data_IF_307260681403
#
_entry.id   IF_307260681403
#
_cell.length_a   1.000
_cell.length_b   1.000
_cell.length_c   1.000
_cell.angle_alpha   90.00
_cell.angle_beta   90.00
_cell.angle_gamma   90.00
#
_symmetry.space_group_name_H-M   'P 1'
#
loop_
_entity.id
_entity.type
_entity.pdbx_description
1 polymer ?
#
# COMPACT_ATOMS: atom_id res chain seq x y z
N UNK A 1 60.74 59.67 -2.25
CA UNK A 1 60.11 59.80 -0.08
C UNK A 1 59.36 60.46 -0.49
N UNK A 2 58.30 60.04 0.13
CA UNK A 2 57.88 59.57 0.75
C UNK A 2 56.52 58.79 0.61
N UNK A 3 55.79 57.62 0.57
CA UNK A 3 53.67 57.52 1.48
C UNK A 3 53.37 57.78 0.44
N UNK A 4 51.99 57.09 0.16
CA UNK A 4 50.77 57.55 0.39
C UNK A 4 49.58 55.97 0.05
N UNK A 5 48.68 56.02 1.09
CA UNK A 5 48.05 54.99 1.12
C UNK A 5 47.26 54.61 -0.64
N UNK A 6 46.82 52.83 -0.47
CA UNK A 6 45.60 53.15 -1.45
C UNK A 6 44.17 52.13 -0.94
N UNK A 7 43.34 52.41 -0.77
CA UNK A 7 42.02 52.25 -0.32
C UNK A 7 41.70 50.75 -0.54
N UNK A 8 41.23 50.33 0.76
CA UNK A 8 40.20 49.33 0.81
C UNK A 8 38.63 49.07 -0.36
N UNK A 9 38.77 48.01 -1.23
CA UNK A 9 37.38 47.59 -1.89
C UNK A 9 37.01 46.51 -1.43
N UNK A 10 35.90 46.50 -0.47
CA UNK A 10 34.88 45.25 -0.02
C UNK A 10 34.20 44.79 -1.87
N UNK A 11 34.42 43.29 -1.59
CA UNK A 11 33.61 42.95 -2.90
C UNK A 11 32.11 42.19 -2.07
N UNK A 12 31.03 42.70 -2.34
CA UNK A 12 29.93 41.51 -1.39
C UNK A 12 29.80 40.12 -2.98
N UNK A 13 30.41 39.21 -2.35
CA UNK A 13 29.36 38.21 -3.34
C UNK A 13 28.10 38.08 -2.59
N UNK A 14 27.18 37.93 -3.65
CA UNK A 14 25.48 37.82 -3.36
C UNK A 14 25.87 36.49 -3.53
N UNK A 15 25.40 35.89 -2.37
CA UNK A 15 25.16 34.07 -3.12
C UNK A 15 23.65 33.93 -3.32
N UNK A 16 23.67 33.24 -4.17
CA UNK A 16 22.37 32.76 -4.62
C UNK A 16 21.84 31.87 -3.34
N UNK A 17 20.20 32.10 -2.41
CA UNK A 17 19.69 30.66 -1.51
C UNK A 17 19.77 29.59 -2.28
N UNK A 18 20.67 28.56 -2.51
CA UNK A 18 20.49 27.16 -2.55
C UNK A 18 19.18 26.91 -1.90
N UNK A 19 18.00 26.58 -2.56
CA UNK A 19 17.06 25.85 -2.34
C UNK A 19 17.43 24.19 -1.55
N UNK A 20 17.87 23.94 -0.57
CA UNK A 20 17.96 22.50 -0.39
C UNK A 20 16.92 22.29 -0.11
N UNK A 21 16.34 21.04 -0.58
CA UNK A 21 15.72 20.20 -0.59
C UNK A 21 16.07 18.91 0.56
N UNK A 22 14.61 19.38 1.76
CA UNK A 22 15.00 19.13 3.42
C UNK A 22 14.87 17.34 2.57
N UNK A 23 16.25 16.95 3.53
CA UNK A 23 16.09 15.09 3.63
C UNK A 23 14.73 14.75 4.06
N UNK A 24 14.60 13.50 3.66
CA UNK A 24 13.33 12.97 4.13
C UNK A 24 13.61 12.80 5.56
N UNK A 25 12.29 12.85 6.19
CA UNK A 25 12.33 12.60 7.57
C UNK A 25 13.09 11.23 8.29
N UNK A 26 14.28 11.08 9.17
CA UNK A 26 14.75 10.45 9.77
C UNK A 26 13.92 9.37 10.07
N UNK A 27 13.57 7.74 9.88
CA UNK A 27 12.96 7.04 10.59
C UNK A 27 12.46 7.06 12.03
N UNK A 28 11.42 6.95 13.07
CA UNK A 28 11.42 7.26 13.96
C UNK A 28 10.84 5.75 14.00
N UNK A 29 11.30 4.55 14.92
CA UNK A 29 10.77 3.81 15.41
C UNK A 29 9.19 3.91 15.90
N UNK A 30 7.88 3.43 15.54
CA UNK A 30 6.76 3.52 16.43
C UNK A 30 7.11 3.55 17.83
N UNK A 31 6.24 3.86 18.58
CA UNK A 31 6.51 3.79 19.97
C UNK A 31 5.59 3.01 20.81
N UNK A 32 5.14 1.73 19.77
CA UNK A 32 4.42 0.74 20.23
C UNK A 32 4.95 -0.82 20.36
N UNK A 33 4.94 -1.32 20.94
CA UNK A 33 5.19 -2.82 21.60
C UNK A 33 4.79 -3.41 19.97
N UNK A 34 6.11 -4.33 19.53
CA UNK A 34 6.07 -5.08 18.18
C UNK A 34 6.18 -6.71 19.64
N UNK A 35 5.38 -7.65 18.62
CA UNK A 35 5.59 -8.59 19.15
C UNK A 35 6.82 -9.87 18.13
N UNK A 36 7.23 -10.80 18.72
CA UNK A 36 7.82 -11.93 17.31
C UNK A 36 6.74 -12.85 17.11
N UNK A 37 5.79 -13.11 17.52
CA UNK A 37 4.52 -14.19 17.15
C UNK A 37 2.91 -13.17 16.82
N UNK A 38 2.23 -13.44 16.16
CA UNK A 38 1.33 -12.85 15.93
C UNK A 38 0.33 -13.89 16.92
N UNK A 39 -1.37 -13.05 17.61
CA UNK A 39 -1.81 -13.47 18.47
C UNK A 39 -2.69 -14.50 18.36
N UNK A 40 -2.92 -14.34 16.59
CA UNK A 40 -3.91 -15.83 15.95
C UNK A 40 -3.12 -16.52 14.69
N UNK A 41 -3.14 -15.92 13.74
CA UNK A 41 -2.53 -15.84 12.51
C UNK A 41 -0.86 -15.92 12.39
N UNK A 42 0.16 -16.67 12.07
CA UNK A 42 0.88 -16.87 11.75
C UNK A 42 1.39 -17.81 10.67
N UNK A 43 2.40 -17.08 9.59
CA UNK A 43 3.14 -17.68 8.33
C UNK A 43 3.67 -19.69 9.18
N UNK A 44 3.39 -20.24 8.32
CA UNK A 44 4.46 -21.55 8.30
C UNK A 44 5.73 -20.85 8.46
N UNK A 45 6.62 -21.76 9.25
CA UNK A 45 8.17 -21.50 8.78
C UNK A 45 8.81 -22.01 7.19
N UNK A 46 8.03 -22.67 6.86
CA UNK A 46 8.27 -23.63 5.66
C UNK A 46 8.31 -21.68 4.43
N UNK A 47 6.79 -21.38 4.58
CA UNK A 47 5.60 -20.29 3.77
C UNK A 47 6.82 -19.03 4.04
N UNK A 48 7.11 -18.79 5.25
CA UNK A 48 8.55 -17.91 5.49
C UNK A 48 9.59 -17.92 4.74
N UNK A 49 10.27 -19.19 5.12
CA UNK A 49 11.74 -19.20 4.24
C UNK A 49 11.74 -19.37 2.82
N UNK A 50 10.07 -20.09 2.12
CA UNK A 50 10.06 -19.73 0.82
C UNK A 50 9.73 -18.33 0.00
N UNK A 51 9.14 -17.74 0.82
CA UNK A 51 8.96 -15.96 0.49
C UNK A 51 9.73 -15.17 0.74
N UNK A 52 10.56 -15.62 1.59
CA UNK A 52 12.27 -14.51 1.45
C UNK A 52 12.93 -15.53 0.03
N UNK A 53 13.45 -16.64 0.21
CA UNK A 53 13.71 -17.18 -1.55
C UNK A 53 12.94 -16.41 -2.96
N UNK A 54 12.00 -16.06 -2.56
CA UNK A 54 11.11 -15.62 -3.48
C UNK A 54 11.34 -14.52 -3.84
N UNK A 55 11.52 -13.52 -3.09
CA UNK A 55 11.37 -12.47 -2.74
C UNK A 55 12.72 -11.87 -3.25
N UNK A 56 13.75 -12.60 -3.05
CA UNK A 56 15.35 -12.84 -3.36
C UNK A 56 15.42 -13.16 -4.68
N UNK A 57 14.63 -14.11 -5.36
CA UNK A 57 14.52 -14.50 -6.70
C UNK A 57 14.20 -13.86 -7.82
N UNK A 58 12.99 -12.96 -7.13
CA UNK A 58 12.15 -12.18 -8.47
C UNK A 58 12.36 -10.30 -8.34
N UNK A 59 12.74 -9.81 -8.89
CA UNK A 59 13.07 -8.44 -8.81
C UNK A 59 11.30 -7.64 -9.06
N UNK A 60 11.07 -6.49 -8.10
CA UNK A 60 9.87 -5.65 -8.11
C UNK A 60 9.82 -5.41 -9.51
N UNK A 61 8.05 -5.53 -10.02
CA UNK A 61 7.69 -5.39 -11.70
C UNK A 61 8.16 -3.56 -11.13
N UNK A 62 8.69 -2.78 -12.94
CA UNK A 62 9.06 -1.37 -12.74
C UNK A 62 7.62 -0.55 -12.74
N UNK A 63 7.60 0.18 -12.59
CA UNK A 63 6.36 1.14 -12.36
C UNK A 63 5.84 0.88 -14.11
N UNK A 64 4.59 0.53 -13.98
CA UNK A 64 3.82 0.77 -15.30
C UNK A 64 3.73 1.76 -15.96
N UNK A 65 3.65 2.49 -16.92
CA UNK A 65 3.61 3.39 -17.56
C UNK A 65 2.16 3.52 -17.62
N UNK A 66 1.30 4.71 -17.15
CA UNK A 66 0.05 4.59 -17.04
C UNK A 66 -0.11 5.18 -18.60
N UNK A 67 -1.46 3.78 -18.82
CA UNK A 67 -1.60 3.70 -20.39
C UNK A 67 -3.16 4.65 -20.08
N UNK A 68 -3.30 5.89 -21.34
CA UNK A 68 -4.61 6.25 -21.21
C UNK A 68 -6.24 5.21 -21.33
N UNK A 69 -6.23 4.01 -21.30
CA UNK A 69 -6.97 2.92 -21.34
C UNK A 69 -7.42 2.85 -19.88
N UNK A 70 -6.41 2.83 -19.01
CA UNK A 70 -6.44 2.21 -17.80
C UNK A 70 -7.49 3.47 -16.84
N UNK A 71 -7.86 4.43 -17.68
CA UNK A 71 -8.47 5.75 -16.30
C UNK A 71 -9.58 5.24 -16.34
N UNK A 72 -10.49 4.34 -17.49
CA UNK A 72 -12.02 4.11 -17.53
C UNK A 72 -11.80 2.72 -17.29
N UNK A 73 -10.70 2.18 -16.63
CA UNK A 73 -10.95 0.93 -15.89
C UNK A 73 -11.54 0.28 -14.40
N UNK A 74 -12.22 -0.60 -14.33
CA UNK A 74 -13.19 -0.72 -13.21
C UNK A 74 -11.70 -1.90 -12.59
N UNK A 75 -11.33 -1.47 -11.34
CA UNK A 75 -10.74 -1.85 -10.95
C UNK A 75 -11.31 -3.60 -9.87
N UNK A 76 -10.11 -4.25 -10.45
CA UNK A 76 -10.85 -5.70 -10.18
C UNK A 76 -10.01 -6.51 -9.21
N UNK A 77 -10.10 -7.55 -8.46
CA UNK A 77 -9.39 -8.46 -7.10
C UNK A 77 -9.03 -9.53 -8.27
N UNK A 78 -7.58 -9.42 -8.41
CA UNK A 78 -7.15 -11.26 -8.98
C UNK A 78 -6.89 -12.54 -8.44
N UNK A 79 -7.34 -13.42 -8.80
CA UNK A 79 -6.72 -14.45 -8.05
C UNK A 79 -5.37 -14.81 -7.90
N UNK A 80 -4.80 -14.92 -6.52
CA UNK A 80 -3.96 -15.60 -6.37
C UNK A 80 -2.81 -16.11 -7.93
N UNK A 81 -2.29 -15.52 -8.59
CA UNK A 81 -2.03 -16.36 -9.38
C UNK A 81 -1.11 -17.70 -9.58
N UNK A 82 -0.69 -18.18 -10.74
CA UNK A 82 0.16 -19.46 -11.00
C UNK A 82 1.69 -19.15 -10.68
N UNK A 83 1.88 -17.89 -11.07
CA UNK A 83 3.53 -17.26 -10.58
C UNK A 83 4.30 -17.64 -9.40
N UNK A 84 3.03 -18.00 -8.45
CA UNK A 84 3.60 -18.92 -6.90
C UNK A 84 4.39 -19.90 -6.90
N UNK A 85 4.75 -20.44 -5.94
CA UNK A 85 5.44 -21.83 -6.15
C UNK A 85 4.22 -22.82 -5.35
N UNK A 86 2.76 -22.48 -5.44
CA UNK A 86 1.51 -23.13 -5.07
C UNK A 86 0.52 -22.49 -6.09
N UNK A 87 0.07 -23.76 -6.35
CA UNK A 87 -1.39 -23.56 -6.80
C UNK A 87 -2.53 -23.15 -5.87
N UNK A 88 -2.73 -21.96 -5.71
CA UNK A 88 -4.15 -22.08 -4.48
C UNK A 88 -5.32 -21.79 -5.16
N UNK A 89 -5.28 -21.45 -6.74
CA UNK A 89 -6.64 -21.14 -7.04
C UNK A 89 -7.73 -21.71 -7.07
N UNK A 90 -7.42 -23.69 -7.14
CA UNK A 90 -8.64 -24.39 -6.74
C UNK A 90 -9.07 -24.48 -5.54
N UNK A 91 -8.55 -24.25 -4.60
CA UNK A 91 -8.41 -24.30 -2.93
C UNK A 91 -9.04 -22.99 -2.12
N UNK A 92 -9.20 -21.57 -2.81
CA UNK A 92 -9.86 -20.38 -2.74
C UNK A 92 -11.12 -19.99 -3.58
N UNK A 93 -12.27 -20.12 -3.45
CA UNK A 93 -13.32 -19.66 -4.73
C UNK A 93 -13.80 -18.42 -5.13
N UNK A 94 -12.99 -18.05 -5.94
CA UNK A 94 -13.19 -16.46 -6.49
C UNK A 94 -14.50 -16.34 -7.35
N UNK A 95 -15.34 -15.29 -6.80
CA UNK A 95 -16.76 -14.52 -7.66
C UNK A 95 -16.47 -13.64 -7.65
N UNK A 96 -15.76 -13.35 -8.78
CA UNK A 96 -15.74 -11.42 -9.47
C UNK A 96 -16.95 -11.19 -9.90
N UNK A 97 -17.16 -9.96 -9.64
CA UNK A 97 -18.27 -8.78 -10.04
C UNK A 97 -17.87 -8.48 -11.51
N UNK A 98 -17.76 -9.08 -12.47
CA UNK A 98 -17.65 -8.85 -13.47
C UNK A 98 -18.07 -7.81 -14.09
N UNK A 99 -19.41 -6.87 -13.60
CA UNK A 99 -20.25 -6.20 -14.40
C UNK A 99 -20.05 -4.70 -13.94
N UNK A 100 -19.32 -4.44 -12.56
CA UNK A 100 -19.25 -3.33 -11.47
C UNK A 100 -20.52 -2.53 -11.37
N UNK A 101 -21.46 -3.60 -11.27
CA UNK A 101 -22.84 -3.14 -10.59
C UNK A 101 -22.88 -3.81 -9.11
N UNK A 102 -22.37 -4.56 -8.45
CA UNK A 102 -21.73 -5.49 -6.98
C UNK A 102 -20.51 -5.02 -6.41
N UNK A 103 -20.42 -5.29 -5.44
CA UNK A 103 -19.11 -4.85 -4.73
C UNK A 103 -18.26 -6.45 -5.21
N UNK A 104 -17.02 -6.27 -5.45
CA UNK A 104 -16.10 -7.26 -6.03
C UNK A 104 -16.04 -8.40 -5.09
N UNK A 105 -16.52 -9.21 -4.85
CA UNK A 105 -16.54 -10.63 -3.86
C UNK A 105 -15.28 -11.24 -3.66
N UNK A 106 -15.01 -11.81 -2.58
CA UNK A 106 -13.67 -12.54 -2.15
C UNK A 106 -14.33 -13.84 -1.45
N UNK A 107 -14.70 -15.01 -2.21
CA UNK A 107 -15.11 -16.17 -1.09
C UNK A 107 -14.01 -17.26 -1.22
N UNK A 108 -13.87 -18.08 0.35
CA UNK A 108 -12.99 -18.63 0.41
C UNK A 108 -13.50 -20.29 1.47
N UNK A 109 -13.62 -21.39 1.47
CA UNK A 109 -13.86 -22.83 1.71
C UNK A 109 -13.00 -22.63 3.38
N UNK A 110 -13.67 -23.44 3.84
CA UNK A 110 -12.95 -23.54 5.34
C UNK A 110 -11.27 -24.35 5.02
N UNK A 111 -10.63 -25.01 3.83
CA UNK A 111 -9.55 -25.56 3.54
C UNK A 111 -8.55 -24.57 2.66
N UNK A 112 -9.12 -23.04 2.52
CA UNK A 112 -8.46 -22.38 1.46
C UNK A 112 -7.03 -21.80 2.56
N UNK A 113 -5.63 -21.99 2.24
CA UNK A 113 -4.54 -21.63 3.09
C UNK A 113 -4.60 -20.34 3.07
N UNK A 114 -3.19 -19.69 3.64
CA UNK A 114 -2.74 -18.46 3.16
C UNK A 114 -3.02 -17.99 1.91
N UNK A 115 -2.98 -16.76 1.64
CA UNK A 115 -3.35 -16.26 -0.12
C UNK A 115 -3.74 -14.56 0.03
N UNK A 116 -3.11 -14.04 -0.71
CA UNK A 116 -3.22 -12.71 -0.77
C UNK A 116 -3.71 -12.95 -2.49
N UNK A 117 -5.13 -11.89 -2.01
CA UNK A 117 -5.88 -11.78 -3.70
C UNK A 117 -5.36 -9.86 -3.50
N UNK A 118 -5.09 -9.84 -5.33
CA UNK A 118 -4.23 -8.20 -5.18
C UNK A 118 -5.22 -7.43 -6.88
N UNK A 119 -4.84 -6.54 -6.34
CA UNK A 119 -5.95 -5.78 -7.90
C UNK A 119 -5.29 -6.06 -8.38
N UNK A 120 -6.09 -5.73 -10.28
CA UNK A 120 -5.20 -5.78 -11.14
C UNK A 120 -4.30 -4.34 -11.71
N UNK A 121 -4.95 -3.65 -11.15
CA UNK A 121 -4.28 -2.16 -11.38
C UNK A 121 -4.04 -1.38 -9.48
N UNK A 122 -2.64 -1.15 -10.14
CA UNK A 122 -2.38 0.24 -8.81
C UNK A 122 -3.37 0.77 -8.23
N UNK A 123 -3.19 0.92 -7.12
CA UNK A 123 -3.51 2.07 -6.20
C UNK A 123 -3.03 2.96 -6.15
N UNK A 124 -1.32 2.67 -5.43
CA UNK A 124 -0.59 4.03 -5.89
C UNK A 124 0.38 3.85 -7.21
N UNK A 125 -0.08 4.61 -7.97
CA UNK A 125 1.33 4.76 -9.13
C UNK A 125 1.95 5.30 -8.57
N UNK A 126 3.26 5.00 -8.90
CA UNK A 126 4.83 5.39 -8.79
C UNK A 126 5.18 6.80 -9.13
N UNK A 127 4.78 7.17 -10.28
CA UNK A 127 4.92 8.01 -11.15
C UNK A 127 3.92 9.21 -11.66
N UNK A 128 2.58 8.98 -11.18
CA UNK A 128 1.28 9.80 -11.28
C UNK A 128 1.85 10.67 -10.85
N UNK A 129 1.22 12.10 -11.32
CA UNK A 129 1.44 13.31 -10.57
C UNK A 129 -0.11 13.29 -9.42
N UNK A 130 0.42 13.87 -8.19
CA UNK A 130 -0.62 14.01 -6.83
C UNK A 130 -1.04 15.08 -6.87
N UNK A 131 -0.63 16.03 -7.80
CA UNK A 131 -1.79 17.09 -8.02
C UNK A 131 -3.06 17.64 -7.95
N UNK A 132 -3.99 18.09 -6.73
CA UNK A 132 -4.83 18.27 -6.09
C UNK A 132 -5.27 16.55 -5.85
N UNK A 133 -4.77 16.14 -4.76
CA UNK A 133 -4.85 15.08 -4.69
C UNK A 133 -4.04 14.83 -3.00
N UNK A 134 -5.20 14.27 -2.18
CA UNK A 134 -4.59 14.04 -0.54
C UNK A 134 -4.23 12.98 0.04
N UNK A 135 -4.88 11.49 -1.31
CA UNK A 135 -4.47 10.14 -1.16
C UNK A 135 -5.17 8.93 -1.93
N UNK A 136 -4.76 8.14 -1.42
CA UNK A 136 -6.06 7.34 -2.12
C UNK A 136 -6.50 6.04 -1.05
N UNK A 137 -7.86 5.76 -1.32
CA UNK A 137 -8.63 4.90 -0.26
C UNK A 137 -9.70 3.99 -0.86
N UNK A 138 -9.67 2.51 -0.24
CA UNK A 138 -10.50 1.66 -0.75
C UNK A 138 -10.99 1.20 0.37
N UNK A 139 -12.09 0.39 0.22
CA UNK A 139 -12.52 -0.60 1.92
C UNK A 139 -13.06 -1.88 1.47
N UNK A 140 -13.02 -2.72 2.16
CA UNK A 140 -13.53 -3.87 2.51
C UNK A 140 -14.84 -3.96 3.82
N UNK A 141 -15.85 -4.64 3.46
CA UNK A 141 -16.54 -5.27 4.33
C UNK A 141 -16.51 -6.88 4.09
N UNK A 142 -16.49 -7.29 5.78
CA UNK A 142 -16.25 -8.22 6.32
C UNK A 142 -17.53 -9.08 6.22
N UNK A 143 -18.47 -9.76 5.42
CA UNK A 143 -19.44 -10.35 5.42
C UNK A 143 -19.57 -11.86 6.04
N UNK A 144 -18.48 -12.60 5.95
CA UNK A 144 -17.87 -13.73 6.82
C UNK A 144 -16.65 -14.08 7.35
N UNK A 145 -16.77 -14.33 8.34
CA UNK A 145 -15.04 -14.64 8.85
C UNK A 145 -15.12 -15.95 10.03
N UNK A 146 -15.05 -17.14 9.45
CA UNK A 146 -15.41 -18.35 10.34
C UNK A 146 -14.10 -18.43 11.54
N UNK A 147 -14.59 -19.38 12.21
CA UNK A 147 -13.93 -19.49 13.65
C UNK A 147 -12.08 -19.81 13.38
N UNK A 148 -11.88 -20.39 12.39
CA UNK A 148 -10.35 -20.56 12.23
C UNK A 148 -10.01 -19.72 11.21
N UNK A 149 -10.71 -18.60 10.42
CA UNK A 149 -10.55 -17.78 9.32
C UNK A 149 -9.73 -16.93 9.94
N UNK A 150 -8.89 -16.08 9.02
CA UNK A 150 -7.99 -15.01 8.79
C UNK A 150 -8.25 -13.98 7.51
N UNK A 151 -8.86 -12.55 7.87
CA UNK A 151 -8.66 -11.69 6.99
C UNK A 151 -7.32 -10.55 7.21
N UNK A 152 -7.21 -10.34 6.02
CA UNK A 152 -6.51 -9.12 6.50
C UNK A 152 -6.89 -7.48 5.10
N UNK A 153 -6.02 -6.40 4.98
CA UNK A 153 -6.48 -5.87 4.31
C UNK A 153 -5.35 -4.90 4.50
N UNK A 154 -4.99 -4.83 3.02
CA UNK A 154 -3.19 -3.72 2.78
C UNK A 154 -3.14 -3.13 1.85
N UNK A 155 -1.79 -3.64 1.30
CA UNK A 155 -1.40 -3.36 0.25
C UNK A 155 0.25 -3.80 -0.22
N UNK A 156 0.31 -4.17 -1.33
CA UNK A 156 1.74 -4.90 -1.93
C UNK A 156 2.24 -4.18 -3.48
N UNK A 157 3.25 -4.55 -3.60
CA UNK A 157 4.17 -4.16 -5.13
C UNK A 157 3.28 -5.52 -5.49
N UNK A 158 4.16 -5.75 -6.85
CA UNK A 158 4.25 -6.85 -7.88
C UNK A 158 5.57 -6.66 -7.82
N UNK A 159 6.17 -8.27 -8.30
CA UNK A 159 5.51 -9.27 -7.79
C UNK A 159 5.69 -9.98 -5.90
N UNK A 160 4.32 -10.17 -5.49
CA UNK A 160 4.22 -10.58 -4.09
C UNK A 160 4.33 -12.10 -4.10
N UNK A 161 4.81 -12.55 -3.25
CA UNK A 161 4.27 -14.03 -2.51
C UNK A 161 2.83 -14.54 -2.06
N UNK A 162 2.17 -14.64 -2.96
CA UNK A 162 0.44 -14.68 -2.89
C UNK A 162 0.27 -15.48 -2.11
N UNK A 163 1.30 -16.47 -1.14
CA UNK A 163 0.70 -17.16 -0.35
C UNK A 163 1.28 -16.70 1.21
N UNK A 164 1.42 -15.06 1.31
CA UNK A 164 1.67 -14.49 2.34
C UNK A 164 0.62 -13.49 2.64
N UNK A 165 -0.29 -12.73 3.98
CA UNK A 165 -0.64 -11.96 4.40
C UNK A 165 0.04 -10.76 3.19
N UNK A 166 -0.77 -9.45 3.55
CA UNK A 166 -0.03 -8.10 3.25
C UNK A 166 0.62 -7.54 4.86
N UNK A 167 1.82 -7.18 4.50
CA UNK A 167 2.22 -6.50 5.89
C UNK A 167 3.63 -7.70 5.86
N UNK A 168 3.53 -9.11 5.35
CA UNK A 168 4.45 -9.54 5.98
C UNK A 168 5.43 -9.74 5.36
N UNK A 169 6.07 -9.36 3.93
CA UNK A 169 6.69 -9.42 3.49
C UNK A 169 7.19 -7.66 2.43
N UNK A 170 8.54 -7.99 2.27
CA UNK A 170 9.20 -6.52 1.31
C UNK A 170 7.74 -5.93 0.98
N UNK A 171 8.17 -4.31 0.81
CA UNK A 171 7.39 -3.20 0.68
C UNK A 171 5.88 -3.35 0.64
N UNK A 172 5.04 -4.43 1.88
CA UNK A 172 3.97 -4.28 2.00
C UNK A 172 3.42 -3.72 3.57
N UNK A 173 2.12 -3.62 3.12
CA UNK A 173 1.70 -3.14 4.40
C UNK A 173 0.46 -4.10 4.66
N UNK A 174 0.17 -4.08 5.77
CA UNK A 174 -1.09 -4.97 6.03
C UNK A 174 -1.93 -4.48 7.60
N UNK A 175 -2.62 -4.55 8.21
CA UNK A 175 -4.10 -4.67 9.31
C UNK A 175 -4.19 -6.12 9.13
N UNK A 176 -3.98 -6.96 10.21
CA UNK A 176 -4.61 -8.20 10.03
C UNK A 176 -5.78 -8.22 11.53
N UNK A 177 -6.90 -8.94 10.62
CA UNK A 177 -8.18 -8.63 11.58
C UNK A 177 -8.42 -9.69 12.59
N UNK A 178 -8.00 -10.70 12.67
CA UNK A 178 -7.93 -11.45 13.49
C UNK A 178 -7.40 -11.25 15.09
N UNK A 179 -6.43 -10.33 14.66
CA UNK A 179 -5.84 -9.91 15.91
C UNK A 179 -5.71 -8.30 16.19
N UNK A 180 -5.93 -7.58 14.54
CA UNK A 180 -6.12 -6.02 14.50
C UNK A 180 -4.45 -5.49 14.54
N UNK A 181 -3.37 -6.49 14.63
CA UNK A 181 -1.89 -5.95 14.45
C UNK A 181 -2.15 -5.62 12.95
N UNK A 182 -1.14 -4.17 13.13
CA UNK A 182 -0.46 -3.79 11.62
C UNK A 182 1.17 -4.49 11.32
N UNK A 183 1.07 -4.26 9.99
CA UNK A 183 2.34 -5.25 9.79
C UNK A 183 2.62 -4.08 8.30
N UNK A 184 4.12 -4.14 8.78
CA UNK A 184 5.10 -3.19 7.47
C UNK A 184 6.42 -4.24 7.14
N UNK A 185 6.52 -4.94 6.12
CA UNK A 185 7.68 -5.75 6.05
C UNK A 185 8.37 -6.35 7.04
N UNK A 186 6.74 -6.72 7.89
CA UNK A 186 7.61 -8.10 9.11
C UNK A 186 6.89 -9.18 8.53
N UNK A 187 7.98 -10.20 8.38
CA UNK A 187 7.80 -11.64 8.64
C UNK A 187 6.77 -12.47 9.87
N UNK A 188 6.45 -12.07 10.56
CA UNK A 188 6.42 -12.35 11.92
C UNK A 188 6.24 -11.22 12.69
N UNK A 189 4.91 -11.64 14.15
CA UNK A 189 4.71 -10.91 15.31
C UNK A 189 3.69 -9.42 15.08
N UNK A 190 4.17 -8.83 14.07
CA UNK A 190 3.13 -7.35 13.95
C UNK A 190 3.53 -6.28 14.95
N UNK A 191 2.88 -5.20 14.94
CA UNK A 191 2.58 -4.44 16.01
C UNK A 191 1.35 -3.70 16.63
N UNK A 192 1.28 -3.67 17.57
CA UNK A 192 -0.09 -3.20 18.06
C UNK A 192 -0.22 -2.02 17.73
N UNK A 193 -2.01 -2.10 17.21
CA UNK A 193 -2.85 -0.86 16.69
C UNK A 193 -3.37 0.25 17.21
N UNK A 194 -2.60 1.29 17.81
CA UNK A 194 -3.50 2.04 18.70
C UNK A 194 -4.93 3.23 18.25
N UNK A 195 -5.69 3.10 18.97
CA UNK A 195 -7.16 3.75 18.41
C UNK A 195 -7.21 4.41 19.62
N UNK A 196 -7.89 6.02 19.62
CA UNK A 196 -8.12 6.92 20.87
C UNK A 196 -7.10 6.00 22.10
N UNK A 197 -5.80 5.85 22.02
CA UNK A 197 -5.04 5.82 22.81
C UNK A 197 -4.96 3.88 23.76
N UNK A 198 -5.84 3.14 23.07
CA UNK A 198 -6.21 1.79 23.36
C UNK A 198 -5.55 0.53 21.91
N UNK A 199 -4.75 0.16 22.40
CA UNK A 199 -4.63 -0.85 21.44
C UNK A 199 -6.07 -1.58 20.81
N UNK A 200 -5.82 -1.72 19.69
CA UNK A 200 -7.60 -2.15 18.97
C UNK A 200 -7.36 -3.98 19.16
N UNK A 201 -6.41 -4.43 19.41
CA UNK A 201 -6.40 -5.94 20.04
C UNK A 201 -7.23 -6.58 20.68
N UNK A 202 -8.36 -5.99 21.57
CA UNK A 202 -9.42 -5.99 22.41
C UNK A 202 -10.62 -5.40 22.02
N UNK A 203 -10.96 -5.62 20.90
CA UNK A 203 -11.63 -5.30 20.40
C UNK A 203 -12.05 -6.19 18.72
N UNK A 204 -13.03 -7.16 18.90
CA UNK A 204 -13.61 -8.31 17.94
C UNK A 204 -14.54 -7.78 16.98
N UNK A 205 -14.36 -8.24 15.68
CA UNK A 205 -14.77 -7.46 14.24
C UNK A 205 -16.26 -8.31 15.09
N UNK A 206 -17.43 -7.07 14.33
CA UNK A 206 -19.02 -7.21 14.37
C UNK A 206 -18.80 -8.29 12.75
N UNK A 207 -20.02 -8.96 12.49
CA UNK A 207 -20.41 -9.31 11.54
C UNK A 207 -20.79 -7.84 10.37
N UNK A 208 -20.37 -8.15 9.09
CA UNK A 208 -20.42 -6.85 8.10
C UNK A 208 -20.00 -5.57 8.52
N UNK A 209 -18.42 -5.87 9.02
CA UNK A 209 -18.12 -4.61 9.43
C UNK A 209 -17.18 -4.34 8.64
N UNK A 210 -17.18 -2.82 8.30
CA UNK A 210 -16.09 -1.78 7.24
C UNK A 210 -14.91 -1.44 7.93
N UNK A 211 -13.93 -1.97 7.40
CA UNK A 211 -12.56 -1.58 7.27
C UNK A 211 -12.23 -1.08 5.92
N UNK A 212 -11.52 0.15 6.46
CA UNK A 212 -10.50 0.99 4.88
C UNK A 212 -9.11 0.38 5.40
N UNK A 213 -8.73 0.89 3.72
CA UNK A 213 -7.16 1.74 3.69
C UNK A 213 -6.91 2.65 3.32
N UNK A 214 -5.90 3.98 3.68
CA UNK A 214 -5.83 4.96 3.19
C UNK A 214 -4.10 5.00 3.20
N UNK A 215 -3.89 5.71 2.29
CA UNK A 215 -2.38 6.39 2.07
C UNK A 215 -2.68 7.74 1.43
N UNK A 216 -1.88 8.35 2.63
CA UNK A 216 -1.96 9.93 2.05
C UNK A 216 -0.52 10.27 1.67
N UNK A 217 -0.47 10.82 0.35
CA UNK A 217 0.74 11.56 0.32
C UNK A 217 1.92 12.20 0.31
N UNK A 218 0.97 13.42 1.51
CA UNK A 218 1.54 14.41 2.52
C UNK A 218 2.21 13.30 3.80
N UNK A 219 3.18 13.10 3.54
CA UNK A 219 4.73 12.35 4.31
C UNK A 219 4.62 10.69 4.61
N UNK A 220 3.42 10.45 3.20
CA UNK A 220 3.59 8.84 2.70
C UNK A 220 2.88 7.87 3.89
N UNK A 221 1.78 8.43 4.68
CA UNK A 221 1.31 7.93 5.41
C UNK A 221 0.40 6.68 5.37
N UNK A 222 0.05 5.44 6.14
CA UNK A 222 -0.36 4.72 5.94
C UNK A 222 -1.45 4.96 7.38
N UNK A 223 -2.76 4.59 6.81
CA UNK A 223 -3.50 4.35 7.81
C UNK A 223 -4.89 3.35 7.68
N UNK A 224 -5.64 3.43 8.47
CA UNK A 224 -7.02 2.36 8.40
C UNK A 224 -8.29 2.79 9.00
N UNK A 225 -9.19 2.54 8.48
CA UNK A 225 -10.75 3.14 9.38
C UNK A 225 -10.85 1.93 9.68
N UNK A 226 -12.60 1.91 10.47
CA UNK A 226 -12.81 0.91 11.36
C UNK A 226 -14.72 2.01 11.55
N UNK A 227 -15.36 1.22 10.38
CA UNK A 227 -16.95 1.71 11.16
C UNK A 227 -16.62 3.11 10.05
N UNK A 228 -15.92 3.27 10.07
CA UNK A 228 -15.74 5.08 9.03
C UNK A 228 -15.35 5.69 9.59
N UNK A 229 -14.38 5.62 10.95
CA UNK A 229 -13.63 6.34 11.52
C UNK A 229 -11.99 5.84 11.16
N UNK A 230 -11.60 7.50 10.71
CA UNK A 230 -9.94 6.87 10.89
C UNK A 230 -9.32 6.43 12.22
N UNK A 231 -8.13 5.52 12.09
CA UNK A 231 -7.57 5.01 13.24
C UNK A 231 -5.97 6.25 12.84
N UNK A 232 -5.25 5.67 13.85
CA UNK A 232 -4.56 6.82 13.99
C UNK A 232 -3.13 6.26 12.67
N UNK A 233 -2.22 6.87 12.29
CA UNK A 233 -1.39 6.71 11.26
C UNK A 233 -0.37 6.05 11.97
N UNK A 234 -0.68 4.12 10.61
CA UNK A 234 -0.04 3.01 11.31
C UNK A 234 1.34 3.14 10.61
N UNK A 235 1.61 4.01 9.79
CA UNK A 235 3.43 4.16 9.23
C UNK A 235 3.34 5.47 8.47
N UNK A 236 4.48 5.77 8.75
CA UNK A 236 4.80 7.69 8.04
C UNK A 236 6.31 7.49 7.37
N UNK A 237 6.01 7.62 6.14
CA UNK A 237 7.55 8.28 5.59
C UNK A 237 7.41 6.99 4.62
N UNK A 238 6.31 5.92 4.34
CA UNK A 238 6.41 4.86 3.65
C UNK A 238 5.95 5.32 2.06
N UNK A 239 6.63 4.54 0.70
CA UNK A 239 6.26 4.86 -0.44
C UNK A 239 6.83 6.01 -1.01
N UNK A 240 7.29 7.39 0.07
CA UNK A 240 8.00 8.16 -0.79
C UNK A 240 9.26 8.53 -0.76
N UNK A 241 9.80 8.96 -1.67
CA UNK A 241 9.29 8.58 -2.94
C UNK A 241 9.49 7.12 -3.45
N UNK A 242 8.60 6.67 -4.16
CA UNK A 242 9.05 5.21 -4.67
C UNK A 242 8.99 5.15 -6.08
N UNK A 243 9.32 4.07 -6.45
CA UNK A 243 9.81 3.55 -7.67
C UNK A 243 9.20 1.90 -7.93
N UNK A 244 7.94 2.23 -7.01
CA UNK A 244 7.62 0.71 -7.88
C UNK A 244 6.02 1.15 -7.27
N UNK A 245 5.50 0.48 -8.03
CA UNK A 245 3.58 0.79 -8.21
C UNK A 245 3.14 -0.16 -6.87
N UNK A 246 2.00 0.03 -6.50
CA UNK A 246 1.70 -0.40 -4.92
C UNK A 246 -0.02 -0.82 -5.13
N UNK A 247 -0.03 -1.80 -4.77
CA UNK A 247 -1.67 -2.54 -5.38
C UNK A 247 -2.24 -2.79 -3.97
N UNK A 248 -3.72 -3.00 -3.90
CA UNK A 248 -4.87 -3.28 -2.90
C UNK A 248 -4.56 -4.65 -2.79
N UNK A 249 -4.43 -5.11 -1.69
CA UNK A 249 -3.92 -6.43 -1.06
C UNK A 249 -5.31 -7.21 0.28
N UNK A 250 -5.58 -7.77 -0.13
CA UNK A 250 -6.29 -8.78 0.48
C UNK A 250 -5.94 -9.96 1.15
N UNK A 251 -5.48 -10.46 2.09
CA UNK A 251 -5.16 -11.33 2.82
C UNK A 251 -6.43 -12.68 3.49
N UNK A 252 -6.45 -13.82 2.79
CA UNK A 252 -7.59 -14.38 3.31
C UNK A 252 -7.25 -15.91 3.67
N UNK A 253 -7.40 -16.77 4.71
CA UNK A 253 -7.57 -17.73 4.76
C UNK A 253 -8.72 -18.60 5.62
N UNK A 254 -9.03 -20.03 5.48
CA UNK A 254 -10.37 -20.73 6.61
C UNK A 254 -11.14 -19.81 5.37
N UNK A 255 -12.82 -20.49 6.00
CA UNK A 255 -13.79 -20.01 5.55
C UNK A 255 -14.35 -18.77 5.73
N UNK A 256 -14.58 -17.54 4.32
CA UNK A 256 -14.57 -15.94 4.27
C UNK A 256 -15.15 -15.55 3.57
N UNK A 257 -16.27 -14.39 3.68
CA UNK A 257 -16.61 -13.55 2.73
C UNK A 257 -16.14 -11.75 2.94
N UNK A 258 -15.63 -11.44 1.97
CA UNK A 258 -14.99 -9.90 1.70
C UNK A 258 -16.40 -9.49 0.81
N UNK A 259 -16.39 -8.27 0.95
CA UNK A 259 -16.34 -7.22 -0.33
C UNK A 259 -15.91 -6.31 -0.28
N UNK A 260 -15.43 -6.04 -1.84
CA UNK A 260 -14.09 -4.82 -1.98
C UNK A 260 -14.83 -3.74 -2.31
N UNK A 261 -14.80 -2.69 -2.38
CA UNK A 261 -15.22 -1.22 -2.82
C UNK A 261 -14.02 -0.45 -2.98
N UNK A 262 -13.71 -0.34 -4.31
CA UNK A 262 -12.57 0.52 -4.85
C UNK A 262 -13.27 2.15 -5.34
N UNK A 263 -14.69 2.72 -4.50
CA UNK A 263 -15.44 3.77 -4.86
C UNK A 263 -16.10 4.06 -6.07
N UNK A 264 -17.11 2.59 -6.58
CA UNK A 264 -18.35 2.42 -7.05
C UNK A 264 -19.09 2.34 -6.14
N UNK A 265 -19.35 2.49 -5.00
CA UNK A 265 -20.39 2.66 -3.39
C UNK A 265 -19.73 3.70 -2.62
N UNK A 266 -20.56 4.43 -2.40
CA UNK A 266 -20.04 5.18 -1.03
C UNK A 266 -19.50 4.44 0.04
N UNK A 267 -18.38 5.19 0.38
CA UNK A 267 -17.46 4.92 1.04
C UNK A 267 -17.66 4.94 2.64
N UNK A 268 -17.62 4.17 3.86
CA UNK A 268 -18.54 4.58 5.06
C UNK A 268 -17.55 5.74 5.86
N UNK A 269 -16.97 5.83 4.89
CA UNK A 269 -15.92 7.00 5.48
C UNK A 269 -15.52 8.10 4.91
N UNK A 270 -16.70 9.30 5.51
CA UNK A 270 -16.67 10.10 4.94
C UNK A 270 -16.10 11.01 3.99
N UNK A 271 -14.89 11.07 4.39
CA UNK A 271 -13.77 11.71 3.30
C UNK A 271 -13.04 10.75 1.86
N UNK A 272 -13.64 9.57 2.38
CA UNK A 272 -12.87 9.09 1.30
C UNK A 272 -13.79 8.68 -0.23
N UNK A 273 -15.14 9.50 0.38
CA UNK A 273 -15.77 10.42 -1.03
C UNK A 273 -15.46 11.28 -1.70
N UNK A 274 -14.48 12.04 -1.16
CA UNK A 274 -13.62 13.42 -1.54
C UNK A 274 -12.99 13.18 -3.18
N UNK A 275 -13.07 13.78 -4.15
CA UNK A 275 -12.47 13.41 -5.13
C UNK A 275 -10.82 13.01 -5.37
N UNK A 276 -10.25 13.70 -3.98
CA UNK A 276 -9.17 13.97 -3.30
C UNK A 276 -8.91 13.00 -3.20
N UNK A 277 -9.81 11.49 -2.86
CA UNK A 277 -8.80 10.56 -2.20
C UNK A 277 -9.08 9.04 -3.50
N UNK A 278 -9.67 9.63 -4.93
CA UNK A 278 -10.17 8.64 -5.35
C UNK A 278 -9.30 8.34 -6.47
N UNK A 279 -9.31 6.51 -6.34
CA UNK A 279 -8.45 6.43 -6.91
C UNK A 279 -8.27 6.22 -8.58
N UNK A 280 -9.25 6.34 -9.16
CA UNK A 280 -9.40 6.68 -10.41
C UNK A 280 -8.84 7.99 -10.83
N UNK A 281 -8.98 8.69 -10.63
CA UNK A 281 -8.15 10.26 -10.52
C UNK A 281 -6.75 10.50 -10.13
N UNK A 282 -6.00 9.36 -9.17
CA UNK A 282 -4.97 8.98 -8.99
C UNK A 282 -4.21 8.26 -10.50
N UNK A 283 -4.80 8.09 -11.15
CA UNK A 283 -3.95 7.40 -12.60
C UNK A 283 -4.76 8.43 -13.44
N UNK A 284 -5.66 9.24 -13.81
CA UNK A 284 -6.16 11.00 -14.14
C UNK A 284 -5.07 11.26 -14.49
N UNK A 285 -4.33 12.11 -13.30
CA UNK A 285 -3.35 13.04 -13.31
C UNK A 285 -2.33 12.97 -14.40
N UNK A 286 -2.03 12.90 -15.29
CA UNK A 286 -0.73 13.51 -16.12
C UNK A 286 -0.36 14.23 -16.11
N UNK A 287 0.87 14.58 -15.09
CA UNK A 287 1.73 15.04 -15.85
C UNK A 287 2.63 14.57 -17.12
N UNK A 288 2.10 14.85 -18.65
CA UNK A 288 3.32 14.65 -19.73
C UNK A 288 4.38 15.34 -19.15
N UNK A 289 5.20 13.66 -18.63
CA UNK A 289 6.71 14.52 -19.09
C UNK A 289 6.86 14.95 -20.55
N UNK A 290 6.61 16.19 -20.78
CA UNK A 290 6.53 17.19 -22.02
C UNK A 290 8.08 16.87 -22.25
N UNK A 291 8.48 16.13 -23.06
CA UNK A 291 9.83 15.77 -23.86
C UNK A 291 10.10 16.93 -24.75
N UNK A 292 10.45 18.36 -24.26
CA UNK A 292 10.96 19.51 -24.21
C UNK A 292 12.47 19.77 -23.84
N UNK A 293 13.03 19.05 -23.64
CA UNK A 293 14.17 19.20 -23.51
C UNK A 293 15.07 18.66 -25.28
N UNK A 294 15.75 18.82 -25.61
CA UNK A 294 16.82 18.18 -26.99
C UNK A 294 17.11 17.13 -26.72
N UNK A 295 16.81 15.99 -27.34
CA UNK A 295 17.53 14.54 -27.15
C UNK A 295 19.12 14.71 -26.84
N UNK A 296 20.19 15.04 -25.45
CA UNK A 296 21.52 15.44 -25.41
C UNK A 296 21.21 13.47 -25.61
N UNK A 297 21.59 12.47 -26.77
CA UNK A 297 22.31 11.46 -27.24
C UNK A 297 23.72 11.13 -26.10
N UNK A 298 23.28 10.48 -25.36
CA UNK A 298 24.36 9.94 -24.14
C UNK A 298 25.44 9.31 -25.20
N UNK A 299 26.71 9.71 -25.42
CA UNK A 299 27.89 8.96 -26.36
C UNK A 299 27.87 7.63 -25.48
N UNK A 300 27.70 6.47 -26.67
CA UNK A 300 28.08 5.46 -26.49
C UNK A 300 29.13 5.26 -25.87
N UNK A 301 29.63 4.69 -24.39
CA UNK A 301 30.99 4.11 -24.08
C UNK A 301 32.20 3.38 -24.87
N UNK A 302 33.16 3.90 -25.14
CA UNK A 302 34.37 3.53 -25.39
C UNK A 302 35.08 3.24 -24.89
#
# INVERSE_FOLDING_TARGET
MPSLLSPFWHHSSESNPSTSLAAPPEYTPAAEESYEDGLKNEASNKEYYDAEDYCNRYDLWPPKGLLQEDSDTVWQMLAPSRFGIYDRTSQCGFIYDSDGKRPITIKTNPRCPDSCVMSDLPVIWSQSSREGQKGVYYEIQVAKMGEDASIAIGCAPKPYPDYRFPGWNRKSAGLHLDDMRKFFEQPDGGSNYIFEGLPQTLTPLAQNEVIGFGYEFDGGKIFFTRKGKRLSDAFVGRYTPTFTDIYAAVGVCGETEVHVNFGEHEFLWAEGNNEEWSIKNHAHNKRAFSSSGPDELLPAYQ
#
